data_IF_806890808774
#
_entry.id   IF_806890808774
#
_cell.length_a   1.000
_cell.length_b   1.000
_cell.length_c   1.000
_cell.angle_alpha   90.00
_cell.angle_beta   90.00
_cell.angle_gamma   90.00
#
_symmetry.space_group_name_H-M   'P 1'
#
loop_
_entity.id
_entity.type
_entity.pdbx_description
1 polymer ?
2 branched ?
3 branched ?
4 non-polymer ?
5 non-polymer ?
6 non-polymer ?
7 water ?
#
# COMPACT_ATOMS: atom_id res chain seq x y z
N UNK A 1 1.84 10.23 -23.94
CA UNK A 1 2.79 11.01 -24.78
C UNK A 1 4.15 10.34 -24.75
N UNK A 2 4.98 10.76 -23.80
CA UNK A 2 6.31 10.19 -23.63
C UNK A 2 6.27 9.53 -22.26
N UNK A 3 7.17 8.59 -22.06
CA UNK A 3 7.24 7.89 -20.77
C UNK A 3 7.65 8.90 -19.71
N UNK A 4 7.04 8.80 -18.54
CA UNK A 4 7.41 9.70 -17.46
C UNK A 4 8.75 9.30 -16.87
N UNK A 5 9.54 10.31 -16.50
CA UNK A 5 10.84 10.09 -15.87
C UNK A 5 10.81 10.78 -14.50
N UNK A 6 11.32 10.08 -13.50
CA UNK A 6 11.40 10.57 -12.14
C UNK A 6 12.53 11.59 -12.04
N UNK A 7 12.26 12.78 -12.54
CA UNK A 7 13.27 13.83 -12.55
C UNK A 7 13.25 14.75 -11.34
N UNK A 8 12.16 14.75 -10.57
CA UNK A 8 12.08 15.64 -9.41
C UNK A 8 12.36 14.97 -8.06
N UNK A 9 12.73 15.79 -7.08
CA UNK A 9 12.91 15.31 -5.73
C UNK A 9 11.58 15.58 -5.02
N UNK A 10 11.46 15.11 -3.78
CA UNK A 10 10.22 15.32 -2.98
C UNK A 10 10.08 16.75 -2.48
N UNK A 11 8.84 17.22 -2.38
CA UNK A 11 8.60 18.54 -1.81
C UNK A 11 8.87 18.38 -0.29
N UNK A 12 9.19 19.48 0.38
CA UNK A 12 9.42 19.45 1.82
C UNK A 12 8.08 19.22 2.52
N UNK A 13 8.04 18.19 3.35
CA UNK A 13 6.83 17.82 4.07
C UNK A 13 6.82 18.51 5.42
N UNK A 14 6.01 19.57 5.55
CA UNK A 14 5.89 20.29 6.82
C UNK A 14 4.62 19.93 7.58
N UNK A 15 3.69 19.29 6.87
CA UNK A 15 2.42 18.76 7.40
C UNK A 15 1.72 17.98 6.27
N UNK A 16 0.50 17.52 6.57
CA UNK A 16 -0.30 16.75 5.61
C UNK A 16 -1.66 17.39 5.49
N UNK A 17 -2.15 17.57 4.27
CA UNK A 17 -3.47 18.15 4.06
C UNK A 17 -4.41 17.03 3.53
N UNK A 18 -5.73 17.21 3.70
CA UNK A 18 -6.71 16.23 3.25
C UNK A 18 -6.74 16.23 1.71
N UNK A 19 -6.64 15.05 1.12
CA UNK A 19 -6.65 14.88 -0.34
C UNK A 19 -7.94 14.21 -0.84
N UNK A 20 -8.30 13.07 -0.24
CA UNK A 20 -9.51 12.37 -0.62
C UNK A 20 -10.07 11.54 0.51
N UNK A 21 -11.38 11.29 0.47
CA UNK A 21 -12.08 10.49 1.49
C UNK A 21 -13.39 10.10 0.82
N UNK A 22 -13.67 8.80 0.76
CA UNK A 22 -14.90 8.37 0.12
C UNK A 22 -16.09 8.03 1.02
N UNK A 23 -15.88 7.94 2.34
CA UNK A 23 -16.97 7.64 3.26
C UNK A 23 -17.81 6.47 2.72
N UNK A 24 -17.13 5.46 2.17
CA UNK A 24 -17.81 4.34 1.54
C UNK A 24 -18.80 3.52 2.41
N UNK A 25 -18.39 3.21 3.64
CA UNK A 25 -19.23 2.42 4.54
C UNK A 25 -20.48 3.19 4.96
N UNK A 26 -20.33 4.49 5.26
CA UNK A 26 -21.46 5.33 5.64
C UNK A 26 -22.47 5.33 4.50
N UNK A 27 -22.00 5.70 3.31
CA UNK A 27 -22.86 5.78 2.13
C UNK A 27 -23.45 4.44 1.74
N UNK A 28 -22.63 3.39 1.86
CA UNK A 28 -23.00 2.03 1.49
C UNK A 28 -24.07 1.41 2.34
N UNK A 29 -24.38 2.06 3.46
CA UNK A 29 -25.44 1.58 4.35
C UNK A 29 -26.79 1.64 3.59
N UNK A 30 -26.88 2.54 2.62
CA UNK A 30 -28.12 2.71 1.85
C UNK A 30 -27.89 3.05 0.36
N UNK A 31 -26.97 2.34 -0.27
CA UNK A 31 -26.74 2.53 -1.68
C UNK A 31 -25.87 1.36 -2.12
N UNK A 32 -25.76 1.12 -3.42
CA UNK A 32 -25.02 -0.01 -3.94
C UNK A 32 -23.51 0.06 -3.99
N UNK A 33 -22.91 0.01 -2.81
CA UNK A 33 -21.48 0.09 -2.66
C UNK A 33 -20.89 -1.32 -2.51
N UNK A 34 -19.87 -1.60 -3.31
CA UNK A 34 -19.20 -2.89 -3.27
C UNK A 34 -18.34 -3.03 -2.01
N UNK A 35 -18.29 -4.27 -1.50
CA UNK A 35 -17.44 -4.60 -0.37
C UNK A 35 -16.02 -4.66 -0.97
N UNK A 36 -15.08 -4.07 -0.27
CA UNK A 36 -13.68 -4.08 -0.72
C UNK A 36 -12.74 -4.26 0.48
N UNK A 37 -11.45 -4.24 0.16
CA UNK A 37 -10.31 -4.23 1.10
C UNK A 37 -9.07 -4.08 0.22
N UNK A 38 -7.92 -3.86 0.87
CA UNK A 38 -6.64 -3.66 0.17
C UNK A 38 -6.73 -2.52 -0.88
N UNK A 39 -7.20 -1.33 -0.46
CA UNK A 39 -7.36 -0.22 -1.40
C UNK A 39 -6.05 0.54 -1.57
N UNK A 40 -6.05 1.47 -2.51
CA UNK A 40 -4.90 2.34 -2.75
C UNK A 40 -5.31 3.44 -3.71
N UNK A 41 -4.37 4.31 -4.08
CA UNK A 41 -4.68 5.41 -4.99
C UNK A 41 -3.58 5.42 -6.07
N UNK A 42 -3.93 5.83 -7.28
CA UNK A 42 -2.94 5.86 -8.34
C UNK A 42 -3.40 6.87 -9.39
N UNK A 43 -2.44 7.60 -9.92
CA UNK A 43 -2.70 8.63 -10.91
C UNK A 43 -2.30 8.30 -12.33
N UNK A 44 -3.08 8.86 -13.24
CA UNK A 44 -2.85 8.80 -14.68
C UNK A 44 -2.41 10.26 -14.95
N UNK A 45 -1.90 10.54 -16.16
CA UNK A 45 -1.54 11.94 -16.46
C UNK A 45 -2.69 12.95 -16.35
N UNK A 46 -3.92 12.49 -16.53
CA UNK A 46 -5.05 13.42 -16.47
C UNK A 46 -6.07 13.17 -15.37
N UNK A 47 -5.83 12.21 -14.49
CA UNK A 47 -6.81 11.92 -13.43
C UNK A 47 -6.19 11.03 -12.38
N UNK A 48 -6.64 11.17 -11.14
CA UNK A 48 -6.20 10.31 -10.03
C UNK A 48 -7.46 9.57 -9.56
N UNK A 49 -7.31 8.27 -9.33
CA UNK A 49 -8.42 7.41 -8.93
C UNK A 49 -8.15 6.48 -7.72
N UNK A 50 -9.24 6.07 -7.06
CA UNK A 50 -9.16 5.11 -5.95
C UNK A 50 -9.19 3.73 -6.61
N UNK A 51 -8.50 2.80 -5.97
CA UNK A 51 -8.36 1.42 -6.39
C UNK A 51 -8.60 0.53 -5.18
N UNK A 52 -9.04 -0.70 -5.43
CA UNK A 52 -9.23 -1.68 -4.35
C UNK A 52 -9.63 -3.04 -4.92
N UNK A 53 -9.59 -4.04 -4.04
CA UNK A 53 -9.99 -5.39 -4.38
C UNK A 53 -11.42 -5.62 -3.95
N UNK A 54 -12.32 -5.63 -4.93
CA UNK A 54 -13.71 -5.87 -4.69
C UNK A 54 -13.88 -7.30 -4.16
N UNK A 55 -14.99 -7.54 -3.47
CA UNK A 55 -15.33 -8.89 -2.98
C UNK A 55 -16.51 -9.42 -3.82
N UNK A 56 -16.87 -8.72 -4.89
CA UNK A 56 -17.95 -9.15 -5.76
C UNK A 56 -19.33 -9.23 -5.11
N UNK A 57 -19.68 -8.22 -4.31
CA UNK A 57 -20.98 -8.15 -3.64
C UNK A 57 -21.06 -6.77 -3.00
N UNK A 58 -22.28 -6.29 -2.76
CA UNK A 58 -22.49 -5.01 -2.08
C UNK A 58 -22.41 -5.28 -0.56
N UNK A 59 -22.26 -4.23 0.23
CA UNK A 59 -22.17 -4.36 1.68
C UNK A 59 -23.50 -4.85 2.26
N UNK A 60 -24.62 -4.26 1.81
CA UNK A 60 -25.95 -4.69 2.29
C UNK A 60 -26.39 -6.02 1.68
N UNK A 61 -25.72 -6.45 0.60
CA UNK A 61 -26.10 -7.69 -0.04
C UNK A 61 -25.87 -8.87 0.87
N UNK A 62 -26.70 -9.90 0.74
CA UNK A 62 -26.53 -11.12 1.54
C UNK A 62 -25.17 -11.81 1.32
N UNK A 63 -24.58 -11.63 0.13
CA UNK A 63 -23.28 -12.23 -0.16
C UNK A 63 -22.12 -11.55 0.56
N UNK A 64 -22.41 -10.50 1.35
CA UNK A 64 -21.35 -9.81 2.11
C UNK A 64 -20.92 -10.74 3.27
N UNK A 65 -21.77 -11.72 3.56
CA UNK A 65 -21.46 -12.64 4.62
C UNK A 65 -20.24 -13.46 4.22
N UNK A 66 -19.17 -13.36 4.99
CA UNK A 66 -17.98 -14.15 4.68
C UNK A 66 -16.83 -13.38 4.05
N UNK A 67 -17.03 -12.10 3.76
CA UNK A 67 -16.01 -11.28 3.14
C UNK A 67 -14.74 -11.01 3.96
N UNK A 68 -14.66 -11.58 5.17
CA UNK A 68 -13.43 -11.45 5.96
C UNK A 68 -12.28 -12.22 5.20
N UNK A 69 -12.65 -13.24 4.42
CA UNK A 69 -11.66 -14.00 3.66
C UNK A 69 -10.98 -13.20 2.57
N UNK A 70 -9.70 -13.45 2.41
CA UNK A 70 -8.85 -12.73 1.48
C UNK A 70 -8.84 -13.15 0.01
N UNK A 71 -9.05 -14.44 -0.26
CA UNK A 71 -8.93 -14.89 -1.62
C UNK A 71 -10.10 -15.74 -2.06
N UNK A 72 -10.81 -15.28 -3.08
CA UNK A 72 -11.95 -16.02 -3.62
C UNK A 72 -11.97 -15.72 -5.10
N UNK A 73 -12.79 -16.47 -5.83
CA UNK A 73 -12.93 -16.26 -7.26
C UNK A 73 -13.82 -15.03 -7.58
N UNK A 74 -14.34 -14.36 -6.55
CA UNK A 74 -15.23 -13.21 -6.76
C UNK A 74 -14.59 -11.86 -6.56
N UNK A 75 -13.27 -11.85 -6.36
CA UNK A 75 -12.55 -10.60 -6.17
C UNK A 75 -11.98 -10.10 -7.49
N UNK A 76 -11.75 -8.80 -7.56
CA UNK A 76 -11.20 -8.17 -8.77
C UNK A 76 -10.64 -6.81 -8.42
N UNK A 77 -9.60 -6.39 -9.14
CA UNK A 77 -9.07 -5.05 -8.90
C UNK A 77 -10.02 -4.09 -9.61
N UNK A 78 -10.55 -3.12 -8.88
CA UNK A 78 -11.43 -2.11 -9.46
C UNK A 78 -10.88 -0.70 -9.16
N UNK A 79 -11.21 0.26 -10.01
CA UNK A 79 -10.84 1.66 -9.76
C UNK A 79 -12.12 2.48 -9.94
N UNK A 80 -12.14 3.67 -9.35
CA UNK A 80 -13.30 4.53 -9.44
C UNK A 80 -12.88 6.00 -9.17
N UNK A 81 -13.74 7.00 -9.53
CA UNK A 81 -13.35 8.41 -9.40
C UNK A 81 -12.95 8.78 -7.97
N UNK A 82 -11.92 9.61 -7.88
CA UNK A 82 -11.38 10.08 -6.61
C UNK A 82 -12.46 10.55 -5.65
N UNK A 83 -12.45 9.98 -4.46
CA UNK A 83 -13.35 10.31 -3.38
C UNK A 83 -14.79 9.87 -3.51
N UNK A 84 -15.14 9.23 -4.63
CA UNK A 84 -16.47 8.64 -4.76
C UNK A 84 -16.32 7.29 -4.02
N UNK A 85 -17.43 6.65 -3.64
CA UNK A 85 -17.32 5.28 -3.15
C UNK A 85 -17.28 4.29 -4.31
N UNK A 86 -16.75 3.09 -4.07
CA UNK A 86 -16.76 2.05 -5.08
C UNK A 86 -18.16 1.42 -5.23
N UNK A 87 -18.92 1.91 -6.19
CA UNK A 87 -20.27 1.40 -6.41
C UNK A 87 -20.31 0.41 -7.57
N UNK A 88 -21.37 -0.36 -7.61
CA UNK A 88 -21.56 -1.32 -8.67
C UNK A 88 -21.59 -0.59 -10.03
N UNK A 89 -22.14 0.62 -10.02
CA UNK A 89 -22.30 1.40 -11.24
C UNK A 89 -21.12 2.28 -11.69
N UNK A 90 -20.17 2.59 -10.82
CA UNK A 90 -19.05 3.45 -11.22
C UNK A 90 -17.69 2.75 -11.11
N UNK A 91 -17.68 1.49 -10.72
CA UNK A 91 -16.40 0.81 -10.56
C UNK A 91 -15.96 0.17 -11.86
N UNK A 92 -14.72 0.44 -12.25
CA UNK A 92 -14.17 -0.10 -13.48
C UNK A 92 -13.22 -1.23 -13.11
N UNK A 93 -13.48 -2.42 -13.66
CA UNK A 93 -12.62 -3.57 -13.36
C UNK A 93 -11.30 -3.51 -14.17
N UNK A 94 -10.18 -3.53 -13.47
CA UNK A 94 -8.89 -3.52 -14.12
C UNK A 94 -8.43 -4.95 -14.48
N UNK A 95 -8.78 -5.91 -13.62
CA UNK A 95 -8.45 -7.32 -13.82
C UNK A 95 -9.03 -8.14 -12.67
N UNK A 96 -9.04 -9.45 -12.86
CA UNK A 96 -9.61 -10.41 -11.93
C UNK A 96 -8.54 -11.02 -11.03
N UNK A 97 -8.78 -11.07 -9.72
CA UNK A 97 -7.79 -11.63 -8.82
C UNK A 97 -7.90 -11.14 -7.39
N UNK A 98 -7.02 -11.66 -6.53
CA UNK A 98 -7.04 -11.31 -5.11
C UNK A 98 -5.81 -10.66 -4.50
N UNK A 99 -4.93 -10.17 -5.37
CA UNK A 99 -3.71 -9.47 -4.97
C UNK A 99 -3.38 -8.66 -6.23
N UNK A 100 -2.99 -7.40 -6.06
CA UNK A 100 -2.72 -6.53 -7.21
C UNK A 100 -1.75 -5.36 -7.01
N UNK A 101 -1.44 -4.74 -8.14
CA UNK A 101 -0.66 -3.54 -8.22
C UNK A 101 -1.06 -2.90 -9.56
N UNK A 102 -0.74 -1.61 -9.71
CA UNK A 102 -1.08 -0.88 -10.92
C UNK A 102 -0.30 0.44 -10.94
N UNK A 103 0.09 0.87 -12.14
CA UNK A 103 0.80 2.13 -12.29
C UNK A 103 0.79 2.59 -13.74
N UNK A 104 0.78 3.90 -13.93
CA UNK A 104 0.77 4.50 -15.28
C UNK A 104 2.23 4.87 -15.60
N UNK A 105 2.68 4.54 -16.80
CA UNK A 105 4.08 4.85 -17.16
C UNK A 105 4.21 6.18 -17.89
N UNK A 106 3.11 6.90 -18.05
CA UNK A 106 3.16 8.17 -18.76
C UNK A 106 2.43 8.05 -20.08
N UNK A 107 2.49 6.87 -20.69
CA UNK A 107 1.79 6.62 -21.94
C UNK A 107 0.49 5.88 -21.66
N UNK A 108 0.58 4.80 -20.89
CA UNK A 108 -0.60 4.03 -20.54
C UNK A 108 -0.38 3.29 -19.21
N UNK A 109 -1.43 2.64 -18.72
CA UNK A 109 -1.36 1.95 -17.44
C UNK A 109 -1.13 0.45 -17.49
N UNK A 110 -0.38 -0.03 -16.51
CA UNK A 110 -0.12 -1.45 -16.36
C UNK A 110 -0.85 -1.86 -15.07
N UNK A 111 -1.63 -2.94 -15.13
CA UNK A 111 -2.31 -3.45 -13.94
C UNK A 111 -1.98 -4.94 -13.84
N UNK A 112 -1.76 -5.40 -12.63
CA UNK A 112 -1.41 -6.79 -12.40
C UNK A 112 -2.34 -7.40 -11.35
N UNK A 113 -2.92 -8.55 -11.67
CA UNK A 113 -3.80 -9.25 -10.71
C UNK A 113 -3.36 -10.71 -10.64
N UNK A 114 -3.35 -11.23 -9.42
CA UNK A 114 -2.98 -12.61 -9.18
C UNK A 114 -4.24 -13.35 -8.74
N UNK A 115 -4.44 -14.53 -9.30
CA UNK A 115 -5.57 -15.36 -8.95
C UNK A 115 -5.13 -16.84 -8.88
N UNK A 116 -6.00 -17.69 -8.36
CA UNK A 116 -5.68 -19.09 -8.29
C UNK A 116 -5.90 -19.64 -6.90
N UNK A 117 -5.80 -20.96 -6.76
CA UNK A 117 -5.70 -21.61 -5.45
C UNK A 117 -4.33 -21.29 -4.84
N UNK A 118 -4.20 -21.52 -3.55
CA UNK A 118 -2.97 -21.24 -2.85
C UNK A 118 -1.73 -21.86 -3.46
N UNK A 119 -1.84 -23.09 -3.93
CA UNK A 119 -0.70 -23.77 -4.53
C UNK A 119 -0.58 -23.70 -6.06
N UNK A 120 -1.38 -22.88 -6.72
CA UNK A 120 -1.34 -22.83 -8.18
C UNK A 120 -1.77 -21.45 -8.72
N UNK A 121 -1.34 -20.39 -8.06
CA UNK A 121 -1.69 -19.05 -8.48
C UNK A 121 -0.85 -18.58 -9.65
N UNK A 122 -1.33 -17.53 -10.31
CA UNK A 122 -0.64 -16.94 -11.45
C UNK A 122 -0.99 -15.46 -11.55
N UNK A 123 -0.03 -14.68 -12.00
CA UNK A 123 -0.23 -13.28 -12.19
C UNK A 123 -0.45 -13.01 -13.68
N UNK A 124 -1.36 -12.10 -13.99
CA UNK A 124 -1.50 -11.65 -15.37
C UNK A 124 -1.38 -10.14 -15.41
N UNK A 125 -0.40 -9.75 -16.24
CA UNK A 125 0.00 -8.36 -16.46
C UNK A 125 -0.70 -7.80 -17.68
N UNK A 126 -1.54 -6.81 -17.39
CA UNK A 126 -2.35 -6.06 -18.36
C UNK A 126 -1.64 -4.74 -18.62
N UNK A 127 -1.70 -4.30 -19.87
CA UNK A 127 -1.09 -3.05 -20.29
C UNK A 127 -2.00 -2.47 -21.37
N UNK A 128 -2.38 -1.20 -21.18
CA UNK A 128 -3.29 -0.54 -22.11
C UNK A 128 -4.62 -1.33 -22.16
N UNK A 129 -5.01 -1.81 -20.98
CA UNK A 129 -6.24 -2.58 -20.74
C UNK A 129 -6.37 -3.92 -21.45
N UNK A 130 -5.24 -4.50 -21.85
CA UNK A 130 -5.22 -5.81 -22.52
C UNK A 130 -4.23 -6.71 -21.80
N UNK A 131 -4.52 -8.01 -21.72
CA UNK A 131 -3.57 -8.93 -21.09
C UNK A 131 -2.37 -9.13 -22.01
N UNK A 132 -1.17 -9.03 -21.46
CA UNK A 132 0.06 -9.16 -22.24
C UNK A 132 1.01 -10.28 -21.79
N UNK A 133 1.21 -10.38 -20.47
CA UNK A 133 2.12 -11.37 -19.89
C UNK A 133 1.52 -12.13 -18.71
N UNK A 134 1.93 -13.38 -18.53
CA UNK A 134 1.47 -14.21 -17.42
C UNK A 134 2.68 -14.85 -16.76
N UNK A 135 2.63 -14.95 -15.42
CA UNK A 135 3.72 -15.53 -14.62
C UNK A 135 3.11 -16.54 -13.65
N UNK A 136 3.53 -17.80 -13.78
CA UNK A 136 3.02 -18.85 -12.91
C UNK A 136 3.73 -18.82 -11.57
N UNK A 137 3.02 -19.23 -10.53
CA UNK A 137 3.60 -19.33 -9.20
C UNK A 137 4.96 -20.10 -9.28
N UNK A 138 5.97 -19.62 -8.54
CA UNK A 138 7.27 -20.28 -8.53
C UNK A 138 7.54 -21.02 -7.21
N UNK A 139 6.76 -20.74 -6.18
CA UNK A 139 6.98 -21.41 -4.91
C UNK A 139 5.72 -22.14 -4.44
N UNK A 140 4.66 -22.09 -5.25
CA UNK A 140 3.40 -22.78 -4.96
C UNK A 140 2.79 -22.49 -3.58
N UNK A 141 2.90 -21.24 -3.16
CA UNK A 141 2.37 -20.83 -1.87
C UNK A 141 1.95 -19.35 -1.87
N UNK A 142 0.74 -19.11 -2.37
CA UNK A 142 0.14 -17.78 -2.41
C UNK A 142 1.00 -16.69 -3.03
N UNK A 143 1.21 -16.79 -4.34
CA UNK A 143 1.93 -15.76 -5.11
C UNK A 143 1.17 -14.48 -4.74
N UNK A 144 1.89 -13.41 -4.40
CA UNK A 144 1.23 -12.19 -3.96
C UNK A 144 2.09 -10.95 -4.26
N UNK A 145 1.47 -9.79 -4.33
CA UNK A 145 2.22 -8.59 -4.66
C UNK A 145 1.94 -7.40 -3.74
N UNK A 146 2.19 -6.20 -4.24
CA UNK A 146 2.14 -4.97 -3.46
C UNK A 146 0.92 -4.49 -2.72
N UNK A 147 -0.24 -4.54 -3.39
CA UNK A 147 -1.51 -4.03 -2.85
C UNK A 147 -1.50 -2.50 -2.84
N UNK A 148 -0.57 -1.90 -3.61
CA UNK A 148 -0.54 -0.44 -3.79
C UNK A 148 0.17 -0.17 -5.14
N UNK A 149 0.19 1.08 -5.60
CA UNK A 149 0.79 1.34 -6.89
C UNK A 149 2.28 1.07 -7.06
N UNK A 150 2.62 0.66 -8.28
CA UNK A 150 4.02 0.48 -8.63
C UNK A 150 4.47 1.87 -9.17
N UNK A 151 5.73 1.99 -9.60
CA UNK A 151 6.26 3.25 -10.09
C UNK A 151 7.07 2.95 -11.35
N UNK A 152 6.99 3.85 -12.32
CA UNK A 152 7.70 3.69 -13.58
C UNK A 152 8.72 4.81 -13.83
N UNK A 153 9.71 4.48 -14.64
CA UNK A 153 10.74 5.44 -15.00
C UNK A 153 11.21 5.05 -16.40
N UNK A 154 10.99 5.95 -17.35
CA UNK A 154 11.33 5.74 -18.76
C UNK A 154 10.74 4.43 -19.30
N UNK A 155 9.51 4.13 -18.90
CA UNK A 155 8.87 2.92 -19.39
C UNK A 155 9.11 1.71 -18.53
N UNK A 156 10.14 1.74 -17.66
CA UNK A 156 10.41 0.59 -16.79
C UNK A 156 9.66 0.70 -15.48
N UNK A 157 8.80 -0.28 -15.21
CA UNK A 157 7.98 -0.30 -13.98
C UNK A 157 8.29 -1.56 -13.13
N UNK A 158 9.16 -1.42 -12.12
CA UNK A 158 9.50 -2.53 -11.22
C UNK A 158 8.32 -2.88 -10.29
N UNK A 159 8.18 -4.17 -10.00
CA UNK A 159 7.12 -4.63 -9.12
C UNK A 159 7.70 -5.73 -8.24
N UNK A 160 7.35 -5.71 -6.96
CA UNK A 160 7.85 -6.73 -6.04
C UNK A 160 6.77 -7.76 -5.77
N UNK A 161 7.13 -9.04 -5.91
CA UNK A 161 6.26 -10.18 -5.69
C UNK A 161 6.90 -11.06 -4.64
N UNK A 162 6.09 -11.86 -3.95
CA UNK A 162 6.59 -12.82 -2.98
C UNK A 162 5.76 -14.09 -3.18
N UNK A 163 6.43 -15.24 -3.12
CA UNK A 163 5.77 -16.52 -3.22
C UNK A 163 6.49 -17.41 -2.20
N UNK A 164 5.69 -18.12 -1.39
CA UNK A 164 6.22 -18.98 -0.35
C UNK A 164 5.64 -18.62 0.99
N UNK A 165 6.24 -19.16 2.04
CA UNK A 165 5.79 -18.95 3.42
C UNK A 165 5.66 -17.51 3.90
N UNK A 166 4.69 -17.29 4.79
CA UNK A 166 4.45 -15.99 5.40
C UNK A 166 5.11 -15.98 6.79
N UNK A 167 5.53 -17.16 7.23
CA UNK A 167 6.11 -17.32 8.55
C UNK A 167 7.51 -17.98 8.54
N UNK A 168 8.22 -17.78 7.44
CA UNK A 168 9.55 -18.34 7.30
C UNK A 168 10.09 -17.76 6.01
N UNK A 169 11.34 -18.10 5.62
CA UNK A 169 11.90 -17.56 4.37
C UNK A 169 11.05 -17.90 3.15
N UNK A 170 10.88 -16.90 2.29
CA UNK A 170 10.08 -17.03 1.09
C UNK A 170 10.90 -16.57 -0.12
N UNK A 171 10.33 -16.71 -1.32
CA UNK A 171 11.03 -16.30 -2.54
C UNK A 171 10.42 -15.00 -3.13
N UNK A 172 11.09 -13.89 -2.81
CA UNK A 172 10.68 -12.58 -3.26
C UNK A 172 11.46 -12.28 -4.54
N UNK A 173 10.76 -11.70 -5.52
CA UNK A 173 11.34 -11.35 -6.80
C UNK A 173 10.95 -9.92 -7.20
N UNK A 174 11.87 -9.26 -7.86
CA UNK A 174 11.65 -7.92 -8.35
C UNK A 174 11.61 -8.07 -9.88
N UNK A 175 10.45 -7.78 -10.46
CA UNK A 175 10.28 -7.84 -11.90
C UNK A 175 10.33 -6.45 -12.47
N UNK A 176 11.02 -6.30 -13.58
CA UNK A 176 11.13 -5.02 -14.28
C UNK A 176 10.34 -5.17 -15.59
N UNK A 177 9.16 -4.54 -15.63
CA UNK A 177 8.30 -4.60 -16.81
C UNK A 177 8.42 -3.33 -17.64
N UNK A 178 8.18 -3.49 -18.94
CA UNK A 178 8.14 -2.37 -19.87
C UNK A 178 7.06 -2.76 -20.90
N UNK A 179 5.99 -1.98 -20.96
CA UNK A 179 4.87 -2.25 -21.85
C UNK A 179 4.28 -3.62 -21.56
N UNK A 180 4.24 -3.97 -20.27
CA UNK A 180 3.68 -5.23 -19.83
C UNK A 180 4.56 -6.44 -20.09
N UNK A 181 5.71 -6.27 -20.72
CA UNK A 181 6.59 -7.41 -20.99
C UNK A 181 7.72 -7.46 -19.97
N UNK A 182 8.23 -8.66 -19.70
CA UNK A 182 9.30 -8.78 -18.72
C UNK A 182 10.66 -8.47 -19.34
N UNK A 183 11.35 -7.46 -18.83
CA UNK A 183 12.70 -7.17 -19.31
C UNK A 183 13.69 -8.02 -18.53
N UNK A 184 13.42 -8.21 -17.24
CA UNK A 184 14.33 -8.91 -16.33
C UNK A 184 13.64 -9.09 -14.97
N UNK A 185 14.10 -10.05 -14.17
CA UNK A 185 13.63 -10.21 -12.80
C UNK A 185 14.86 -10.60 -11.99
N UNK A 186 14.87 -10.26 -10.71
CA UNK A 186 15.98 -10.60 -9.82
C UNK A 186 15.32 -11.25 -8.61
N UNK A 187 16.04 -12.19 -7.95
CA UNK A 187 15.76 -12.51 -6.54
C UNK A 187 16.15 -11.40 -5.57
N UNK A 188 15.38 -11.30 -4.50
CA UNK A 188 15.62 -10.33 -3.47
C UNK A 188 17.06 -10.51 -2.95
N UNK A 189 17.75 -9.38 -2.76
CA UNK A 189 19.09 -9.39 -2.22
C UNK A 189 19.08 -8.36 -1.10
N UNK A 190 20.19 -8.23 -0.42
CA UNK A 190 20.30 -7.28 0.68
C UNK A 190 20.05 -7.97 2.02
N UNK A 191 19.73 -7.18 3.04
CA UNK A 191 19.53 -7.75 4.37
C UNK A 191 18.09 -7.94 4.84
N UNK A 192 17.11 -7.54 4.01
CA UNK A 192 15.71 -7.72 4.36
C UNK A 192 15.50 -9.23 4.43
N UNK A 193 14.94 -9.73 5.52
CA UNK A 193 14.77 -11.18 5.69
C UNK A 193 13.43 -11.76 5.20
N UNK A 194 12.45 -10.90 5.00
CA UNK A 194 11.13 -11.30 4.54
C UNK A 194 10.46 -10.04 4.01
N UNK A 195 9.84 -10.16 2.83
CA UNK A 195 9.19 -9.02 2.16
C UNK A 195 7.77 -9.32 1.73
N UNK A 196 6.86 -8.39 1.98
CA UNK A 196 5.48 -8.51 1.54
C UNK A 196 4.88 -7.12 1.45
N UNK A 197 3.94 -6.98 0.51
CA UNK A 197 3.18 -5.74 0.30
C UNK A 197 3.97 -4.42 0.29
N UNK A 198 4.89 -4.28 -0.65
CA UNK A 198 5.69 -3.07 -0.76
C UNK A 198 4.92 -1.83 -1.19
N UNK A 199 5.16 -0.72 -0.50
CA UNK A 199 4.58 0.58 -0.80
C UNK A 199 5.72 1.38 -1.41
N UNK A 200 5.56 1.82 -2.64
CA UNK A 200 6.66 2.49 -3.30
C UNK A 200 6.36 3.88 -3.80
N UNK A 201 7.44 4.63 -4.04
CA UNK A 201 7.36 5.97 -4.61
C UNK A 201 8.70 6.20 -5.31
N UNK A 202 8.73 7.17 -6.22
CA UNK A 202 9.96 7.45 -6.94
C UNK A 202 10.32 8.92 -6.93
N UNK A 203 11.64 9.17 -6.91
CA UNK A 203 12.16 10.52 -6.97
C UNK A 203 13.59 10.44 -7.43
N UNK A 204 13.97 11.42 -8.25
CA UNK A 204 15.32 11.51 -8.80
C UNK A 204 15.89 10.15 -9.28
N UNK A 205 15.16 9.52 -10.19
CA UNK A 205 15.53 8.24 -10.79
C UNK A 205 15.81 7.07 -9.83
N UNK A 206 15.21 7.11 -8.64
CA UNK A 206 15.33 6.01 -7.68
C UNK A 206 13.92 5.67 -7.13
N UNK A 207 13.65 4.38 -6.95
CA UNK A 207 12.37 3.95 -6.42
C UNK A 207 12.57 3.35 -5.05
N UNK A 208 11.90 3.93 -4.05
CA UNK A 208 11.98 3.45 -2.69
C UNK A 208 10.69 2.72 -2.33
N UNK A 209 10.85 1.53 -1.78
CA UNK A 209 9.72 0.71 -1.33
C UNK A 209 9.83 0.36 0.15
N UNK A 210 8.80 0.69 0.92
CA UNK A 210 8.73 0.36 2.34
C UNK A 210 7.75 -0.82 2.39
N UNK A 211 8.23 -1.98 2.82
CA UNK A 211 7.38 -3.15 2.81
C UNK A 211 7.13 -3.65 4.21
N UNK A 212 6.81 -4.93 4.30
CA UNK A 212 6.49 -5.53 5.59
C UNK A 212 7.15 -6.90 5.72
N UNK A 213 7.76 -7.11 6.89
CA UNK A 213 8.38 -8.38 7.23
C UNK A 213 7.34 -9.07 8.11
N UNK A 214 6.52 -9.92 7.50
CA UNK A 214 5.50 -10.62 8.25
C UNK A 214 6.03 -11.64 9.25
N UNK A 215 7.12 -12.30 8.87
CA UNK A 215 7.77 -13.33 9.65
C UNK A 215 8.30 -12.89 11.02
N UNK A 216 9.23 -11.93 11.01
CA UNK A 216 9.85 -11.49 12.26
C UNK A 216 9.97 -10.02 12.60
N UNK A 217 9.94 -9.14 11.59
CA UNK A 217 10.19 -7.73 11.85
C UNK A 217 9.08 -6.78 12.21
N UNK A 218 9.33 -5.99 13.26
CA UNK A 218 8.40 -4.94 13.70
C UNK A 218 8.88 -3.60 13.14
N UNK A 219 10.12 -3.60 12.65
CA UNK A 219 10.66 -2.44 11.92
C UNK A 219 10.29 -2.84 10.47
N UNK A 220 10.32 -1.90 9.52
CA UNK A 220 9.96 -2.25 8.14
C UNK A 220 11.19 -2.43 7.26
N UNK A 221 11.18 -3.50 6.47
CA UNK A 221 12.13 -3.68 5.36
C UNK A 221 11.94 -2.62 4.26
N UNK A 222 13.06 -2.25 3.65
CA UNK A 222 13.06 -1.25 2.62
C UNK A 222 13.88 -1.73 1.44
N UNK A 223 13.26 -1.63 0.26
CA UNK A 223 13.92 -2.00 -1.00
C UNK A 223 14.10 -0.73 -1.84
N UNK A 224 15.33 -0.43 -2.24
CA UNK A 224 15.60 0.72 -3.09
C UNK A 224 16.01 0.18 -4.45
N UNK A 225 15.30 0.65 -5.47
CA UNK A 225 15.48 0.17 -6.83
C UNK A 225 16.00 1.23 -7.78
N UNK A 226 16.95 0.81 -8.59
CA UNK A 226 17.51 1.68 -9.63
C UNK A 226 16.81 1.17 -10.89
N UNK A 227 15.84 1.93 -11.42
CA UNK A 227 15.09 1.39 -12.55
C UNK A 227 15.84 1.45 -13.90
N UNK A 228 17.00 2.10 -13.93
CA UNK A 228 17.79 2.15 -15.16
C UNK A 228 18.73 0.95 -15.20
N UNK A 229 19.50 0.77 -14.13
CA UNK A 229 20.39 -0.36 -14.02
C UNK A 229 19.59 -1.63 -13.79
N UNK A 230 18.35 -1.46 -13.33
CA UNK A 230 17.49 -2.58 -13.00
C UNK A 230 18.15 -3.48 -11.94
N UNK A 231 18.58 -2.80 -10.86
CA UNK A 231 19.22 -3.45 -9.73
C UNK A 231 18.58 -2.87 -8.48
N UNK A 232 18.84 -3.46 -7.32
CA UNK A 232 18.25 -2.98 -6.07
C UNK A 232 19.08 -3.41 -4.86
N UNK A 233 18.69 -2.89 -3.69
CA UNK A 233 19.31 -3.25 -2.44
C UNK A 233 18.16 -3.36 -1.46
N UNK A 234 18.44 -3.90 -0.29
CA UNK A 234 17.43 -4.01 0.75
C UNK A 234 18.08 -3.92 2.13
N UNK A 235 17.32 -3.39 3.09
CA UNK A 235 17.73 -3.25 4.49
C UNK A 235 16.44 -2.99 5.25
N UNK A 236 16.55 -2.57 6.51
CA UNK A 236 15.40 -2.21 7.33
C UNK A 236 15.56 -0.75 7.76
N UNK A 237 14.44 -0.13 8.10
CA UNK A 237 14.47 1.23 8.64
C UNK A 237 15.17 1.07 10.01
N UNK A 238 16.33 1.71 10.17
CA UNK A 238 17.14 1.67 11.38
C UNK A 238 16.43 2.18 12.64
N UNK A 239 15.61 3.21 12.47
CA UNK A 239 14.90 3.87 13.57
C UNK A 239 14.23 2.98 14.61
N UNK A 240 14.37 3.36 15.91
CA UNK A 240 13.63 2.73 17.02
C UNK A 240 12.13 3.04 17.03
N UNK A 241 11.70 3.96 16.16
CA UNK A 241 10.26 4.27 16.07
C UNK A 241 9.69 3.15 15.16
N UNK A 242 9.24 2.06 15.79
CA UNK A 242 8.73 0.90 15.08
C UNK A 242 7.39 1.17 14.38
N UNK A 243 7.27 0.69 13.13
CA UNK A 243 6.06 0.99 12.40
C UNK A 243 5.18 -0.12 11.87
N UNK A 244 5.48 -1.38 12.20
CA UNK A 244 4.58 -2.43 11.78
C UNK A 244 3.49 -2.57 12.88
N UNK A 245 2.56 -3.51 12.71
CA UNK A 245 1.50 -3.76 13.70
C UNK A 245 1.04 -5.21 13.51
N UNK A 246 0.88 -5.97 14.62
CA UNK A 246 1.25 -5.61 15.99
C UNK A 246 2.77 -5.41 16.15
N UNK A 247 3.21 -4.82 17.25
CA UNK A 247 4.64 -4.58 17.44
C UNK A 247 4.89 -4.41 18.94
N UNK A 248 6.16 -4.59 19.38
CA UNK A 248 6.46 -4.26 20.77
C UNK A 248 6.59 -2.74 20.93
N UNK A 249 6.76 -2.30 22.17
CA UNK A 249 6.93 -0.88 22.45
C UNK A 249 8.23 -0.41 21.84
N UNK A 250 8.29 0.87 21.49
CA UNK A 250 9.48 1.46 20.90
C UNK A 250 10.67 1.34 21.86
N UNK A 251 11.82 0.82 21.37
CA UNK A 251 13.13 0.86 22.08
C UNK A 251 13.81 2.20 21.87
N UNK A 252 15.08 2.30 22.30
CA UNK A 252 15.83 3.52 22.10
C UNK A 252 16.78 3.32 20.94
N UNK A 253 16.99 2.07 20.55
CA UNK A 253 17.84 1.80 19.39
C UNK A 253 17.18 0.71 18.52
N UNK A 254 17.11 0.97 17.22
CA UNK A 254 16.50 0.03 16.29
C UNK A 254 17.50 -0.92 15.66
N UNK A 255 17.10 -1.53 14.56
CA UNK A 255 17.95 -2.45 13.82
C UNK A 255 17.97 -2.09 12.32
N UNK A 256 19.17 -1.94 11.77
CA UNK A 256 19.36 -1.59 10.35
C UNK A 256 19.35 -2.74 9.37
N UNK A 257 19.80 -3.92 9.83
CA UNK A 257 19.90 -5.08 8.94
C UNK A 257 19.29 -6.40 9.39
N UNK A 258 18.38 -6.35 10.36
CA UNK A 258 17.74 -7.56 10.84
C UNK A 258 16.40 -7.08 11.28
N UNK A 259 15.40 -7.95 11.28
CA UNK A 259 14.09 -7.62 11.85
C UNK A 259 14.16 -7.29 13.34
N UNK A 260 13.42 -6.29 13.79
CA UNK A 260 13.42 -5.98 15.19
C UNK A 260 12.40 -6.94 15.79
N UNK A 261 12.83 -7.76 16.78
CA UNK A 261 12.03 -8.90 17.28
C UNK A 261 10.95 -8.48 18.26
N UNK A 262 10.13 -9.46 18.67
CA UNK A 262 9.08 -9.17 19.62
C UNK A 262 7.73 -9.60 19.14
N UNK A 263 7.58 -9.69 17.82
CA UNK A 263 6.30 -10.09 17.24
C UNK A 263 6.54 -10.90 15.99
N UNK A 264 5.99 -12.10 15.94
CA UNK A 264 6.17 -12.98 14.78
C UNK A 264 4.89 -13.24 14.03
N UNK A 265 5.09 -13.63 12.78
CA UNK A 265 4.03 -14.03 11.86
C UNK A 265 2.80 -13.17 11.82
N UNK A 266 2.99 -11.87 11.60
CA UNK A 266 1.85 -10.96 11.51
C UNK A 266 2.39 -9.61 11.11
N UNK A 267 1.50 -8.68 10.76
CA UNK A 267 1.94 -7.36 10.36
C UNK A 267 0.83 -6.67 9.57
N UNK A 268 1.11 -5.47 9.07
CA UNK A 268 0.14 -4.73 8.29
C UNK A 268 0.93 -3.99 7.22
N UNK A 269 0.32 -3.83 6.05
CA UNK A 269 0.96 -3.08 4.96
C UNK A 269 1.11 -1.64 5.44
N UNK A 270 2.28 -1.05 5.22
CA UNK A 270 2.54 0.32 5.64
C UNK A 270 3.46 1.02 4.67
N UNK A 271 3.93 2.22 5.00
CA UNK A 271 4.82 2.95 4.10
C UNK A 271 5.62 4.01 4.85
N UNK A 272 6.48 4.70 4.12
CA UNK A 272 7.28 5.80 4.67
C UNK A 272 7.87 6.61 3.53
N UNK A 273 8.36 7.80 3.84
CA UNK A 273 9.06 8.65 2.85
C UNK A 273 10.39 8.87 3.53
N UNK A 274 11.44 8.30 2.93
CA UNK A 274 12.80 8.34 3.46
C UNK A 274 13.60 9.32 2.64
N UNK A 275 13.77 10.51 3.18
CA UNK A 275 14.45 11.56 2.43
C UNK A 275 15.25 12.45 3.40
N UNK A 276 16.28 11.85 4.02
CA UNK A 276 17.13 12.57 4.96
C UNK A 276 16.32 13.17 6.09
N UNK A 277 16.48 14.47 6.32
CA UNK A 277 15.74 15.13 7.38
C UNK A 277 14.23 15.23 7.01
N UNK A 278 13.92 15.18 5.71
CA UNK A 278 12.54 15.25 5.22
C UNK A 278 11.96 13.80 5.21
N UNK A 279 12.12 13.10 6.33
CA UNK A 279 11.64 11.74 6.48
C UNK A 279 10.39 11.67 7.37
N UNK A 280 9.36 11.01 6.86
CA UNK A 280 8.11 10.82 7.62
C UNK A 280 7.69 9.36 7.61
N UNK A 281 7.31 8.85 8.79
CA UNK A 281 6.88 7.46 8.97
C UNK A 281 5.39 7.40 9.35
N UNK A 282 4.67 6.46 8.76
CA UNK A 282 3.28 6.30 9.13
C UNK A 282 3.18 5.03 9.97
N UNK A 283 2.21 5.00 10.87
CA UNK A 283 2.00 3.81 11.70
C UNK A 283 0.68 3.88 12.47
N UNK A 284 0.20 2.71 12.88
CA UNK A 284 -0.99 2.66 13.70
C UNK A 284 -0.55 3.22 15.06
N UNK A 285 -1.52 3.77 15.80
CA UNK A 285 -1.20 4.29 17.13
C UNK A 285 -1.07 3.10 18.07
N UNK A 286 -2.05 2.20 18.02
CA UNK A 286 -2.01 0.99 18.86
C UNK A 286 -0.83 0.09 18.46
N UNK A 287 -0.20 -0.57 19.45
CA UNK A 287 0.90 -1.51 19.17
C UNK A 287 0.29 -2.91 19.08
N UNK A 288 -0.99 -3.02 19.42
CA UNK A 288 -1.67 -4.30 19.41
C UNK A 288 -2.62 -4.55 18.24
N UNK A 289 -3.29 -3.51 17.75
CA UNK A 289 -4.23 -3.71 16.67
C UNK A 289 -4.24 -2.58 15.64
N UNK A 290 -5.00 -2.78 14.56
CA UNK A 290 -5.10 -1.82 13.46
C UNK A 290 -6.07 -0.74 13.92
N UNK A 291 -5.55 0.05 14.83
CA UNK A 291 -6.29 1.09 15.47
C UNK A 291 -5.48 2.39 15.42
N UNK A 292 -6.16 3.46 15.00
CA UNK A 292 -5.51 4.75 14.91
C UNK A 292 -4.44 4.84 13.83
N UNK A 293 -3.99 6.04 13.55
CA UNK A 293 -2.96 6.26 12.55
C UNK A 293 -2.33 7.62 12.72
N UNK A 294 -1.00 7.67 12.64
CA UNK A 294 -0.27 8.91 12.78
C UNK A 294 0.93 8.94 11.83
N UNK A 295 1.37 10.16 11.51
CA UNK A 295 2.55 10.43 10.70
C UNK A 295 3.58 11.04 11.68
N UNK A 296 4.80 10.51 11.66
CA UNK A 296 5.88 10.99 12.51
C UNK A 296 7.09 11.40 11.66
N UNK A 297 7.60 12.60 11.89
CA UNK A 297 8.78 13.10 11.19
C UNK A 297 9.96 12.58 12.00
N UNK A 298 10.72 11.69 11.37
CA UNK A 298 11.84 11.07 12.04
C UNK A 298 13.03 11.25 11.14
N UNK A 299 13.77 12.35 11.34
CA UNK A 299 14.91 12.68 10.48
C UNK A 299 15.91 11.52 10.42
N UNK A 300 16.24 11.14 9.18
CA UNK A 300 17.19 10.07 8.89
C UNK A 300 16.80 8.71 9.42
N UNK A 301 15.50 8.43 9.56
CA UNK A 301 15.02 7.13 10.06
C UNK A 301 15.69 5.91 9.40
N UNK A 302 15.88 5.97 8.09
CA UNK A 302 16.49 4.86 7.36
C UNK A 302 17.88 4.47 7.85
N UNK A 303 18.68 5.47 8.17
CA UNK A 303 20.07 5.23 8.54
C UNK A 303 20.50 5.50 9.97
N UNK A 304 19.64 6.15 10.74
CA UNK A 304 19.95 6.49 12.13
C UNK A 304 19.22 5.55 13.10
N UNK A 305 19.96 4.64 13.73
CA UNK A 305 19.36 3.66 14.64
C UNK A 305 18.90 4.18 16.02
N UNK A 306 18.99 5.49 16.19
CA UNK A 306 18.53 6.10 17.42
C UNK A 306 17.59 7.26 17.10
N UNK A 307 17.24 7.43 15.82
CA UNK A 307 16.36 8.52 15.40
C UNK A 307 14.97 8.45 16.06
N UNK A 308 14.51 9.59 16.54
CA UNK A 308 13.21 9.71 17.21
C UNK A 308 12.46 10.90 16.60
N UNK A 309 11.17 11.05 16.93
CA UNK A 309 10.35 12.05 16.21
C UNK A 309 10.67 13.50 16.56
N UNK A 310 10.54 14.36 15.57
CA UNK A 310 10.76 15.79 15.78
C UNK A 310 9.49 16.59 15.50
N UNK A 311 8.48 15.91 14.97
CA UNK A 311 7.19 16.50 14.63
C UNK A 311 6.23 15.36 14.35
N UNK A 312 4.94 15.64 14.37
CA UNK A 312 3.99 14.58 14.09
C UNK A 312 2.63 15.09 13.70
N UNK A 313 1.77 14.19 13.22
CA UNK A 313 0.41 14.58 12.86
C UNK A 313 -0.49 13.35 13.00
N UNK A 314 -1.57 13.49 13.77
CA UNK A 314 -2.49 12.37 13.93
C UNK A 314 -3.43 12.38 12.73
N UNK A 315 -3.65 11.21 12.18
CA UNK A 315 -4.53 11.06 11.01
C UNK A 315 -5.86 10.43 11.44
N UNK A 316 -5.78 9.40 12.28
CA UNK A 316 -6.94 8.68 12.77
C UNK A 316 -6.73 8.45 14.27
N UNK A 317 -7.74 8.76 15.09
CA UNK A 317 -7.64 8.57 16.54
C UNK A 317 -7.54 7.08 16.88
N UNK A 318 -6.85 6.80 17.98
CA UNK A 318 -6.68 5.43 18.43
C UNK A 318 -8.00 4.80 18.78
N UNK A 319 -9.07 5.59 18.83
CA UNK A 319 -10.38 5.07 19.12
C UNK A 319 -11.15 4.77 17.83
N UNK A 320 -10.44 4.78 16.71
CA UNK A 320 -11.04 4.46 15.43
C UNK A 320 -10.17 3.43 14.72
N UNK A 321 -10.83 2.61 13.92
CA UNK A 321 -10.17 1.57 13.16
C UNK A 321 -9.41 2.09 11.96
N UNK A 322 -8.22 1.53 11.75
CA UNK A 322 -7.42 1.86 10.59
C UNK A 322 -7.22 0.59 9.77
N UNK A 323 -6.03 0.39 9.23
CA UNK A 323 -5.77 -0.78 8.42
C UNK A 323 -4.53 -0.53 7.59
N UNK A 324 -4.52 -1.04 6.36
CA UNK A 324 -3.39 -0.87 5.45
C UNK A 324 -3.15 0.63 5.10
N UNK A 325 -1.93 0.95 4.72
CA UNK A 325 -1.59 2.30 4.30
C UNK A 325 -0.51 2.16 3.24
N UNK A 326 -0.46 3.11 2.32
CA UNK A 326 0.53 3.00 1.25
C UNK A 326 0.78 4.34 0.61
N UNK A 327 1.81 4.36 -0.22
CA UNK A 327 2.22 5.59 -0.89
C UNK A 327 1.83 5.69 -2.37
N UNK A 328 1.66 6.92 -2.82
CA UNK A 328 1.40 7.23 -4.21
C UNK A 328 1.71 8.73 -4.34
N UNK A 329 1.96 9.18 -5.56
CA UNK A 329 2.16 10.62 -5.79
C UNK A 329 1.62 10.91 -7.17
N UNK A 330 1.22 12.14 -7.39
CA UNK A 330 0.77 12.53 -8.71
C UNK A 330 2.06 12.99 -9.44
N UNK A 331 2.65 12.09 -10.23
CA UNK A 331 3.87 12.41 -11.00
C UNK A 331 3.63 13.36 -12.17
N UNK A 332 2.37 13.70 -12.42
CA UNK A 332 2.01 14.58 -13.52
C UNK A 332 1.49 15.94 -13.08
N UNK A 333 1.75 16.29 -11.82
CA UNK A 333 1.36 17.57 -11.26
C UNK A 333 2.32 18.69 -11.73
N UNK A 334 1.93 19.94 -11.54
CA UNK A 334 2.79 21.07 -11.91
C UNK A 334 3.81 21.31 -10.79
N UNK A 335 4.79 22.17 -11.04
CA UNK A 335 5.74 22.46 -9.98
C UNK A 335 7.09 21.80 -10.14
N UNK A 336 7.96 22.04 -9.18
CA UNK A 336 9.31 21.54 -9.25
C UNK A 336 9.61 20.31 -8.41
N UNK A 337 8.66 19.81 -7.63
CA UNK A 337 8.91 18.68 -6.77
C UNK A 337 7.69 17.77 -6.73
N UNK A 338 7.90 16.53 -6.28
CA UNK A 338 6.81 15.55 -6.16
C UNK A 338 6.23 15.65 -4.77
N UNK A 339 4.92 15.81 -4.69
CA UNK A 339 4.21 15.93 -3.42
C UNK A 339 3.84 14.55 -2.86
N UNK A 340 4.51 14.18 -1.79
CA UNK A 340 4.27 12.89 -1.13
C UNK A 340 2.81 12.75 -0.73
N UNK A 341 2.21 11.59 -1.02
CA UNK A 341 0.82 11.32 -0.63
C UNK A 341 0.74 9.91 -0.05
N UNK A 342 -0.35 9.61 0.65
CA UNK A 342 -0.58 8.27 1.20
C UNK A 342 -2.07 8.10 1.45
N UNK A 343 -2.47 6.86 1.63
CA UNK A 343 -3.86 6.57 1.97
C UNK A 343 -3.81 5.64 3.18
N UNK A 344 -4.92 5.59 3.90
CA UNK A 344 -5.09 4.70 5.02
C UNK A 344 -6.44 3.99 4.78
N UNK A 345 -6.39 2.67 4.89
CA UNK A 345 -7.54 1.82 4.72
C UNK A 345 -8.21 1.83 6.09
N UNK A 346 -9.49 2.21 6.13
CA UNK A 346 -10.26 2.26 7.38
C UNK A 346 -11.19 1.02 7.40
N UNK A 347 -10.69 -0.07 7.98
CA UNK A 347 -11.41 -1.35 8.03
C UNK A 347 -12.58 -1.36 9.01
N UNK A 348 -13.72 -1.83 8.53
CA UNK A 348 -14.92 -1.93 9.34
C UNK A 348 -15.41 -3.34 9.23
N UNK A 349 -16.07 -3.81 10.28
CA UNK A 349 -16.59 -5.16 10.28
C UNK A 349 -15.61 -6.12 10.92
N UNK A 350 -15.63 -7.35 10.45
CA UNK A 350 -14.77 -8.40 10.99
C UNK A 350 -13.26 -8.20 10.73
N UNK A 351 -12.41 -8.64 11.69
CA UNK A 351 -12.81 -9.35 12.91
C UNK A 351 -13.14 -8.47 14.12
N UNK A 352 -12.79 -7.19 14.06
CA UNK A 352 -12.99 -6.33 15.22
C UNK A 352 -14.40 -6.02 15.56
N UNK A 353 -15.25 -5.91 14.56
CA UNK A 353 -16.66 -5.60 14.75
C UNK A 353 -17.45 -6.78 14.22
N UNK A 354 -17.60 -7.79 15.07
CA UNK A 354 -18.26 -9.02 14.66
C UNK A 354 -19.77 -9.11 14.76
N UNK A 355 -20.44 -8.01 15.06
CA UNK A 355 -21.90 -8.04 15.11
C UNK A 355 -22.43 -8.12 13.67
N UNK A 356 -21.59 -7.73 12.70
CA UNK A 356 -21.93 -7.86 11.28
C UNK A 356 -21.08 -9.01 10.77
N UNK A 357 -21.53 -9.63 9.68
CA UNK A 357 -20.86 -10.77 9.06
C UNK A 357 -19.89 -10.46 7.91
N UNK A 358 -19.73 -9.17 7.62
CA UNK A 358 -18.88 -8.72 6.54
C UNK A 358 -17.66 -7.99 7.06
N UNK A 359 -16.74 -7.76 6.12
CA UNK A 359 -15.53 -6.99 6.37
C UNK A 359 -15.40 -6.09 5.15
N UNK A 360 -15.26 -4.80 5.37
CA UNK A 360 -15.04 -3.87 4.25
C UNK A 360 -14.17 -2.73 4.77
N UNK A 361 -14.16 -1.62 4.05
CA UNK A 361 -13.37 -0.49 4.48
C UNK A 361 -13.78 0.75 3.71
N UNK A 362 -13.24 1.89 4.13
CA UNK A 362 -13.41 3.12 3.37
C UNK A 362 -11.96 3.62 3.23
N UNK A 363 -11.80 4.71 2.50
CA UNK A 363 -10.48 5.26 2.28
C UNK A 363 -10.38 6.73 2.71
N UNK A 364 -9.23 7.08 3.27
CA UNK A 364 -8.89 8.47 3.57
C UNK A 364 -7.46 8.62 3.00
N UNK A 365 -7.16 9.78 2.43
CA UNK A 365 -5.81 10.00 1.90
C UNK A 365 -5.42 11.46 2.08
N UNK A 366 -4.12 11.67 2.27
CA UNK A 366 -3.54 12.99 2.46
C UNK A 366 -2.32 13.12 1.55
N UNK A 367 -1.89 14.37 1.37
CA UNK A 367 -0.69 14.71 0.61
C UNK A 367 0.01 15.74 1.47
N UNK A 368 1.30 15.96 1.21
CA UNK A 368 2.06 16.92 2.02
C UNK A 368 1.84 18.39 1.65
N UNK A 369 2.12 19.23 2.63
CA UNK A 369 2.03 20.66 2.46
C UNK A 369 3.34 21.24 2.97
N UNK A 370 3.79 22.32 2.36
CA UNK A 370 4.99 23.00 2.83
C UNK A 370 4.58 23.92 3.99
N UNK A 371 3.26 24.06 4.23
CA UNK A 371 2.78 24.84 5.36
C UNK A 371 2.73 23.92 6.57
N UNK A 372 2.56 24.50 7.76
CA UNK A 372 2.43 23.75 9.01
C UNK A 372 0.95 23.86 9.39
N UNK A 373 0.15 23.03 8.72
CA UNK A 373 -1.29 23.04 8.88
C UNK A 373 -1.82 22.41 10.15
N UNK A 374 -2.95 22.94 10.62
CA UNK A 374 -3.64 22.40 11.77
C UNK A 374 -4.10 20.98 11.40
N UNK A 375 -4.26 20.13 12.40
CA UNK A 375 -4.67 18.76 12.15
C UNK A 375 -6.09 18.41 12.61
N UNK A 376 -6.70 17.46 11.91
CA UNK A 376 -8.02 16.93 12.23
C UNK A 376 -7.85 15.41 12.18
N UNK A 377 -8.79 14.68 12.77
CA UNK A 377 -8.71 13.22 12.70
C UNK A 377 -9.77 12.87 11.66
N UNK A 378 -9.56 11.75 10.95
CA UNK A 378 -10.42 11.33 9.87
C UNK A 378 -10.92 9.90 9.98
N UNK A 379 -11.97 9.68 10.78
CA UNK A 379 -12.47 8.30 10.94
C UNK A 379 -13.36 7.84 9.79
N UNK A 380 -13.64 6.55 9.74
CA UNK A 380 -14.53 6.00 8.71
C UNK A 380 -15.89 6.73 8.78
N UNK A 381 -16.43 6.86 9.99
CA UNK A 381 -17.69 7.57 10.20
C UNK A 381 -18.98 6.76 10.27
N UNK A 382 -18.93 5.49 9.92
CA UNK A 382 -20.15 4.69 9.93
C UNK A 382 -20.49 4.14 11.32
N UNK A 383 -21.78 3.93 11.57
CA UNK A 383 -22.25 3.37 12.84
C UNK A 383 -22.64 1.93 12.56
N UNK A 384 -21.88 0.98 13.09
CA UNK A 384 -22.17 -0.45 12.88
C UNK A 384 -23.59 -0.83 13.26
N UNK A 385 -24.10 -0.27 14.37
CA UNK A 385 -25.46 -0.56 14.85
C UNK A 385 -26.53 -0.41 13.76
N UNK A 386 -26.30 0.51 12.84
CA UNK A 386 -27.23 0.75 11.74
C UNK A 386 -27.34 -0.46 10.79
N UNK A 387 -26.25 -1.24 10.72
CA UNK A 387 -26.21 -2.39 9.84
C UNK A 387 -26.77 -3.64 10.49
N UNK A 388 -27.22 -3.54 11.74
CA UNK A 388 -27.71 -4.71 12.44
C UNK A 388 -29.18 -4.96 12.20
X LIG B 1 -1.64 -26.89 -10.98
X LIG B 1 -2.08 -28.30 -10.60
X LIG B 1 -1.70 -29.29 -11.71
X LIG B 1 -2.22 -28.82 -13.03
X LIG B 1 -1.65 -27.38 -13.36
X LIG B 1 -2.11 -26.77 -14.65
X LIG B 1 -2.15 -29.05 -8.25
X LIG B 1 -1.22 -29.33 -7.09
X LIG B 1 -1.47 -28.64 -9.31
X LIG B 1 -2.35 -30.52 -11.42
X LIG B 1 -1.88 -29.75 -14.13
X LIG B 1 -2.06 -26.49 -12.31
X LIG B 1 -3.51 -26.92 -14.89
X LIG B 1 -3.40 -29.17 -8.24
X LIG B 2 -2.94 -30.16 -15.01
X LIG B 2 -2.46 -30.49 -16.39
X LIG B 2 -3.62 -30.82 -17.22
X LIG B 2 -4.41 -31.95 -16.50
X LIG B 2 -4.77 -31.53 -15.09
X LIG B 2 -5.50 -32.59 -14.31
X LIG B 2 -0.42 -29.33 -17.05
X LIG B 2 0.29 -28.16 -17.75
X LIG B 2 -1.75 -29.40 -17.02
X LIG B 2 -3.26 -31.18 -18.52
X LIG B 2 -5.66 -32.27 -17.16
X LIG B 2 -3.61 -31.21 -14.39
X LIG B 2 -4.63 -33.71 -14.23
X LIG B 2 0.29 -30.18 -16.48
X LIG B 3 -5.88 -33.56 -17.69
X LIG B 3 -7.32 -33.67 -18.08
X LIG B 3 -7.54 -35.05 -18.70
X LIG B 3 -6.54 -35.33 -19.87
X LIG B 3 -5.09 -35.12 -19.36
X LIG B 3 -4.09 -35.23 -20.50
X LIG B 3 -7.63 -32.66 -19.02
X LIG B 3 -8.89 -35.07 -19.21
X LIG B 3 -6.69 -36.64 -20.41
X LIG B 3 -5.00 -33.80 -18.80
X LIG B 3 -2.80 -35.43 -19.97
X LIG B 4 -9.58 -36.28 -18.99
X LIG B 4 -10.83 -36.27 -19.81
X LIG B 4 -11.82 -35.18 -19.25
X LIG B 4 -12.13 -35.48 -17.80
X LIG B 4 -10.85 -35.49 -17.07
X LIG B 4 -11.05 -35.91 -15.61
X LIG B 4 -11.31 -37.57 -19.68
X LIG B 4 -13.01 -35.10 -19.96
X LIG B 4 -12.99 -34.51 -17.27
X LIG B 4 -9.88 -36.43 -17.66
X LIG B 4 -9.79 -35.47 -15.08
X LIG B 5 -12.55 -37.92 -20.28
X LIG B 5 -12.84 -39.32 -19.72
X LIG B 5 -11.82 -40.31 -20.25
X LIG B 5 -11.83 -40.18 -21.78
X LIG B 5 -11.47 -38.75 -22.25
X LIG B 5 -11.41 -38.63 -23.78
X LIG B 5 -14.14 -39.69 -20.24
X LIG B 5 -12.21 -41.61 -19.84
X LIG B 5 -10.86 -41.06 -22.24
X LIG B 5 -12.46 -37.88 -21.74
X LIG B 5 -12.57 -39.17 -24.40
X LIG B 6 -15.20 -39.63 -19.30
X LIG B 6 -16.41 -40.29 -19.97
X LIG B 6 -16.92 -39.37 -21.12
X LIG B 6 -17.23 -37.89 -20.58
X LIG B 6 -15.91 -37.32 -19.90
X LIG B 6 -16.05 -35.96 -19.23
X LIG B 6 -17.46 -40.51 -19.00
X LIG B 6 -18.08 -39.90 -21.69
X LIG B 6 -17.70 -37.05 -21.59
X LIG B 6 -15.42 -38.25 -18.86
X LIG B 6 -17.00 -36.12 -18.21
X LIG B 7 -2.44 -36.84 -19.66
X LIG B 7 -1.08 -36.90 -18.96
X LIG B 7 0.01 -36.43 -19.90
X LIG B 7 -0.10 -37.27 -21.17
X LIG B 7 -1.48 -37.19 -21.80
X LIG B 7 -1.70 -37.99 -23.03
X LIG B 7 -0.80 -38.19 -18.53
X LIG B 7 1.25 -36.56 -19.27
X LIG B 7 0.85 -36.74 -22.04
X LIG B 7 -2.40 -37.65 -20.87
X LIG B 7 -1.27 -39.38 -22.85
X LIG C 1 12.12 10.36 -20.50
X LIG C 1 11.52 11.34 -21.44
X LIG C 1 11.46 10.77 -22.87
X LIG C 1 12.88 10.39 -23.21
X LIG C 1 13.60 9.52 -22.20
X LIG C 1 15.11 9.55 -22.58
X LIG C 1 9.71 12.92 -21.00
X LIG C 1 8.29 13.10 -20.52
X LIG C 1 10.17 11.68 -21.01
X LIG C 1 10.94 11.71 -23.76
X LIG C 1 12.95 9.63 -24.38
X LIG C 1 13.45 10.06 -20.87
X LIG C 1 15.57 8.45 -21.90
X LIG C 1 10.40 13.87 -21.36
X LIG C 2 13.23 10.26 -25.57
X LIG C 2 13.36 9.14 -26.51
X LIG C 2 14.06 9.78 -27.74
X LIG C 2 12.86 10.66 -28.36
X LIG C 2 12.24 11.65 -27.27
X LIG C 2 10.86 12.22 -27.62
X LIG C 2 15.15 7.51 -25.67
X LIG C 2 15.05 6.24 -24.86
X LIG C 2 13.93 7.98 -25.85
X LIG C 2 14.57 8.71 -28.54
X LIG C 2 13.31 11.42 -29.45
X LIG C 2 12.07 10.96 -26.01
X LIG C 2 9.96 11.15 -27.75
X LIG C 2 16.17 8.08 -26.08
X LIG D 1 -23.28 -15.96 7.76
X LIG D 1 -24.59 -16.14 8.42
X LIG D 1 -24.46 -17.00 9.62
X LIG D 1 -23.85 -18.28 9.20
X LIG D 1 -22.43 -17.93 8.66
X LIG D 1 -21.55 -19.08 8.34
X LIG D 1 -26.04 -14.26 8.07
X LIG D 1 -26.66 -12.91 8.56
X LIG D 1 -25.17 -14.86 8.88
X LIG D 1 -25.71 -17.19 10.24
X LIG D 1 -23.82 -19.08 10.41
X LIG D 1 -22.63 -17.18 7.49
X LIG D 1 -22.17 -19.81 7.32
X LIG D 1 -26.31 -14.72 6.95
X LIG E 1 5.79 -7.91 11.17
X LIG F 1 -32.12 0.53 -4.41
X LIG G 1 -4.29 -8.90 6.12
X LIG G 1 -4.03 -9.55 4.88
X LIG G 1 -4.77 -9.28 3.76
X LIG G 1 -4.36 -9.83 2.39
X LIG G 1 -3.47 -11.14 2.57
X LIG G 1 -2.38 -10.84 3.58
X LIG G 1 -1.45 -12.06 3.82
X LIG G 1 -0.33 -11.76 4.82
X LIG G 1 0.54 -13.01 5.20
X LIG G 1 -3.14 -12.48 0.52
X LIG G 1 -2.53 -12.63 -0.89
X LIG G 1 -2.88 -11.39 1.23
X LIG G 1 -3.53 -9.20 7.07
X LIG G 1 -5.23 -8.09 6.28
X LIG G 1 -5.55 -10.11 1.72
X LIG G 1 -2.98 -10.52 4.82
X LIG G 1 -2.27 -13.11 4.36
X LIG G 1 0.46 -10.85 4.18
X LIG G 1 1.10 -13.50 4.00
X LIG G 1 -3.80 -13.41 0.98
#
# INVERSE_FOLDING_TARGET
RDFNNLTKGLCTINSWHIYGKDNAVRIGEDSDVLVTREPYVSCDPDECRFYALSQGTTIRGKHSNGTIHDRSQYRALISWPLSSPPTVYNSRVECIGWSSTSCHDGKTRMSICISGPNNNASAVIWYNRRPVTEINTWARNILRTQESECVCHNGVCPVVFTDGSATGPAETRIYYFKEGKILKWEPLAGTAKHIEECSCYGERAEITCTCKDNWQGSNRPVIRIDPVAMTHTSQYICSPVLTDNPRPNDPTVGKCNDPYPGNNNNGVKGFSYLDGVNTWLGRTISIASRSGYEMLKVPNALTDDKSKPTQGQTIVLNTDWSGYSGSFMDYWAEGECYRACFYVELIRGRPKEDKVWWTSNSIVSMCSSTEFLGQWDWPDGAKIEYFL
NAG C1 C2 C3 C4 C5 C6 C7 C8 N2 O3 O4 O5 O6 O7
NAG C1 C2 C3 C4 C5 C6 C7 C8 N2 O3 O4 O5 O6 O7
BMA C1 C2 C3 C4 C5 C6 O2 O3 O4 O5 O6
MAN C1 C2 C3 C4 C5 C6 O2 O3 O4 O5 O6
MAN C1 C2 C3 C4 C5 C6 O2 O3 O4 O5 O6
MAN C1 C2 C3 C4 C5 C6 O2 O3 O4 O5 O6
MAN C1 C2 C3 C4 C5 C6 O2 O3 O4 O5 O6
NAG C1 C2 C3 C4 C5 C6 C7 C8 N2 O3 O4 O5 O6 O7
NAG C1 C2 C3 C4 C5 C6 C7 C8 N2 O3 O4 O5 O6 O7
NAG C1 C2 C3 C4 C5 C6 C7 C8 N2 O3 O4 O5 O6 O7
CA CA
CA CA
DAN C1 C2 C3 C4 C5 C6 C7 C8 C9 C10 C11 N5 O1A O1B O4 O6 O7 O8 O9 O10
#
